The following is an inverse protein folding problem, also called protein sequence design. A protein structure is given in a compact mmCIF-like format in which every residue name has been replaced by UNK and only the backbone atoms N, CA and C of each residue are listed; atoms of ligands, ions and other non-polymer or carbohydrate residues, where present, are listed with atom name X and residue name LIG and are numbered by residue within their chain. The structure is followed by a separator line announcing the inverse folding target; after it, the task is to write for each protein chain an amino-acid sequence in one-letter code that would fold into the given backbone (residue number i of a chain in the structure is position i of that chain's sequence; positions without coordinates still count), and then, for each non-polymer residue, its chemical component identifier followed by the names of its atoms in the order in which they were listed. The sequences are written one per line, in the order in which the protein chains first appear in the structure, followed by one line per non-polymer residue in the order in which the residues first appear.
data_IF_678884243854
#
_entry.id   IF_678884243854
#
_cell.length_a   1.000
_cell.length_b   1.000
_cell.length_c   1.000
_cell.angle_alpha   90.00
_cell.angle_beta   90.00
_cell.angle_gamma   90.00
#
_symmetry.space_group_name_H-M   'P 1'
#
loop_
_entity.id
_entity.type
_entity.pdbx_description
1 polymer ?
#
# COMPACT_ATOMS: atom_id res chain seq x y z
N UNK A 1 -14.96 -14.00 -10.01
CA UNK A 1 -13.99 -15.06 -9.52
C UNK A 1 -14.21 -14.91 -7.64
N UNK A 2 -14.79 -15.53 -7.02
CA UNK A 2 -15.07 -15.38 -5.69
C UNK A 2 -14.10 -15.77 -4.95
N UNK A 3 -12.99 -15.11 -4.31
CA UNK A 3 -12.02 -16.05 -3.98
C UNK A 3 -12.13 -15.86 -2.13
N UNK A 4 -11.98 -16.79 -1.07
CA UNK A 4 -12.21 -16.57 0.16
C UNK A 4 -11.30 -15.39 0.78
N UNK A 5 -11.61 -14.27 1.29
CA UNK A 5 -10.57 -13.25 1.56
C UNK A 5 -10.28 -13.94 3.23
N UNK A 6 -8.87 -14.16 2.86
CA UNK A 6 -7.97 -14.86 4.55
C UNK A 6 -7.19 -13.63 4.85
N UNK A 7 -7.17 -13.64 5.96
CA UNK A 7 -5.73 -12.78 7.13
C UNK A 7 -4.71 -13.56 7.38
N UNK A 8 -3.33 -13.51 7.47
CA UNK A 8 -2.88 -14.38 8.47
C UNK A 8 -2.78 -14.20 9.66
N UNK A 9 -2.97 -14.97 10.34
CA UNK A 9 -3.03 -15.10 11.91
C UNK A 9 -2.14 -15.85 12.26
N UNK A 10 -1.17 -15.14 13.29
CA UNK A 10 -0.36 -15.77 14.25
C UNK A 10 -0.52 -15.67 15.92
N UNK A 11 -0.04 -16.31 16.54
CA UNK A 11 -1.00 -16.52 18.18
C UNK A 11 -0.28 -15.77 18.97
N UNK A 12 1.18 -15.56 19.04
CA UNK A 12 2.01 -15.36 19.42
C UNK A 12 2.03 -13.26 19.14
N UNK A 13 1.56 -12.72 17.84
CA UNK A 13 1.35 -10.94 17.84
C UNK A 13 -0.13 -11.08 17.53
N UNK A 14 -0.26 -9.81 18.24
CA UNK A 14 -1.20 -8.62 17.64
C UNK A 14 -1.64 -8.84 16.36
N UNK A 15 -2.63 -8.74 15.98
CA UNK A 15 -3.12 -8.36 14.28
C UNK A 15 -2.99 -6.89 13.95
N UNK A 16 -2.52 -6.41 14.92
CA UNK A 16 -1.79 -4.60 14.62
C UNK A 16 -0.69 -4.92 14.13
N UNK A 17 0.20 -6.12 14.94
CA UNK A 17 1.90 -6.11 14.88
C UNK A 17 1.97 -6.59 12.88
N UNK A 18 0.27 -7.56 13.36
CA UNK A 18 0.70 -8.67 11.86
C UNK A 18 0.63 -7.58 10.67
N UNK A 19 -0.52 -6.21 10.86
CA UNK A 19 -0.36 -5.41 9.92
C UNK A 19 0.48 -4.63 9.86
N UNK A 20 1.25 -4.36 10.48
CA UNK A 20 2.67 -3.31 10.47
C UNK A 20 3.41 -4.54 9.54
N UNK A 21 3.93 -5.68 9.91
CA UNK A 21 4.42 -6.37 8.68
C UNK A 21 4.20 -6.46 7.75
N UNK A 22 3.10 -6.18 7.57
CA UNK A 22 2.21 -6.30 5.86
C UNK A 22 2.67 -5.23 4.96
N UNK A 23 2.50 -4.16 5.75
CA UNK A 23 3.06 -2.64 5.46
C UNK A 23 4.60 -2.70 5.17
N UNK A 24 5.26 -2.95 5.93
CA UNK A 24 6.87 -2.91 5.60
C UNK A 24 7.60 -3.82 4.56
N UNK A 25 6.55 -5.12 4.38
CA UNK A 25 7.15 -5.72 3.19
C UNK A 25 6.15 -5.28 2.23
N UNK A 26 5.34 -4.66 1.98
CA UNK A 26 5.13 -4.02 0.63
C UNK A 26 5.91 -2.26 0.73
N UNK A 27 6.06 -2.24 1.74
CA UNK A 27 7.03 -0.66 1.69
C UNK A 27 8.49 -1.34 0.89
N UNK A 28 8.94 -2.27 0.66
CA UNK A 28 10.50 -2.86 0.37
C UNK A 28 10.10 -3.69 -0.89
N UNK A 29 8.98 -3.40 -1.17
CA UNK A 29 8.76 -3.86 -2.90
C UNK A 29 9.53 -3.15 -3.92
N UNK A 30 9.78 -4.17 -5.41
CA UNK A 30 10.28 -2.72 -6.02
C UNK A 30 9.01 -1.96 -7.06
N UNK A 31 7.76 -2.40 -6.98
CA UNK A 31 6.62 -1.62 -7.08
C UNK A 31 5.74 -1.97 -6.08
N UNK A 32 4.96 -0.91 -6.23
CA UNK A 32 3.81 -0.83 -4.90
C UNK A 32 2.45 0.03 -5.82
N UNK A 33 1.19 -1.29 -5.77
CA UNK A 33 0.02 -0.95 -5.82
C UNK A 33 -1.13 -1.18 -4.48
N UNK A 34 -2.01 0.26 -4.54
CA UNK A 34 -2.29 -0.02 -3.09
C UNK A 34 -4.01 -0.13 -3.24
N UNK A 35 -5.06 0.02 -2.17
CA UNK A 35 -6.29 0.09 -2.84
C UNK A 35 -7.35 1.55 -2.63
N UNK A 36 -8.01 1.78 -3.46
CA UNK A 36 -8.69 2.88 -3.61
C UNK A 36 -9.51 3.68 -2.01
N UNK A 37 -9.01 4.33 -1.12
CA UNK A 37 -9.08 5.01 -0.43
C UNK A 37 -8.84 4.27 0.88
N UNK A 38 -7.95 3.79 0.72
CA UNK A 38 -6.72 3.02 1.69
C UNK A 38 -6.30 3.65 2.84
N UNK A 39 -6.78 3.76 3.89
CA UNK A 39 -5.50 4.29 4.80
C UNK A 39 -4.17 3.38 5.62
N UNK A 40 -4.63 2.37 5.02
CA UNK A 40 -3.59 1.59 5.21
C UNK A 40 -2.75 1.49 4.02
N UNK A 41 -3.12 1.40 2.86
CA UNK A 41 -2.17 1.84 1.53
C UNK A 41 -1.46 3.38 1.86
N UNK A 42 -2.20 4.09 2.42
CA UNK A 42 -1.61 5.75 2.47
C UNK A 42 -0.19 5.46 3.31
N UNK A 43 -0.22 4.64 4.23
CA UNK A 43 1.03 4.56 4.92
C UNK A 43 1.76 4.09 4.65
N UNK A 44 1.60 2.86 3.50
CA UNK A 44 2.61 2.30 3.13
C UNK A 44 3.65 3.23 1.92
N UNK A 45 2.50 3.91 1.30
CA UNK A 45 3.01 5.13 0.29
C UNK A 45 3.74 6.35 1.23
N UNK A 46 3.99 6.69 2.57
CA UNK A 46 4.48 7.38 3.02
C UNK A 46 5.55 6.75 3.54
N UNK A 47 5.49 5.35 4.30
CA UNK A 47 7.32 5.11 4.26
C UNK A 47 7.95 4.81 3.00
N UNK A 48 7.11 4.43 1.59
CA UNK A 48 8.16 4.28 0.28
C UNK A 48 8.54 5.70 -0.01
N UNK A 49 8.18 6.82 0.48
CA UNK A 49 8.56 8.10 0.34
C UNK A 49 9.91 8.46 1.31
N UNK A 50 10.01 8.19 2.91
CA UNK A 50 10.77 8.05 4.08
C UNK A 50 11.97 6.86 3.16
N UNK A 51 11.57 5.95 2.26
CA UNK A 51 12.32 5.07 2.03
C UNK A 51 13.50 5.37 0.86
N UNK A 52 12.92 6.67 0.06
CA UNK A 52 13.12 7.08 -1.15
C UNK A 52 12.74 6.52 -2.89
N UNK A 53 12.13 5.71 -2.22
CA UNK A 53 11.41 5.36 -3.76
C UNK A 53 10.65 6.38 -4.66
N UNK A 54 11.40 6.05 -6.23
CA UNK A 54 10.51 6.86 -6.98
C UNK A 54 8.81 6.94 -6.79
N UNK A 55 8.48 8.31 -7.06
CA UNK A 55 6.87 8.81 -6.84
C UNK A 55 6.03 7.44 -7.77
N UNK A 56 6.17 7.24 -9.08
CA UNK A 56 5.75 6.41 -9.94
C UNK A 56 5.49 5.29 -9.64
N UNK A 57 6.41 4.60 -8.48
CA UNK A 57 6.81 3.05 -8.58
C UNK A 57 5.68 2.93 -6.78
N UNK A 58 5.31 4.16 -6.78
CA UNK A 58 4.71 3.83 -5.17
C UNK A 58 3.16 4.77 -5.04
N UNK A 59 2.81 5.51 -5.67
CA UNK A 59 1.76 6.09 -5.71
C UNK A 59 0.68 5.81 -7.17
N UNK A 60 0.11 4.23 -7.00
CA UNK A 60 -0.47 3.40 -7.78
C UNK A 60 -1.67 2.63 -6.65
N UNK A 61 -2.96 2.47 -7.74
CA UNK A 61 -4.12 2.15 -7.19
C UNK A 61 -3.91 0.91 -8.26
N UNK A 62 -5.29 0.17 -7.49
CA UNK A 62 -6.04 -0.81 -8.52
C UNK A 62 -7.17 -0.10 -8.66
N UNK A 63 -7.45 -0.44 -10.33
CA UNK A 63 -8.66 0.14 -10.96
C UNK A 63 -10.11 -0.51 -10.77
N UNK A 64 -11.24 -0.04 -10.44
CA UNK A 64 -12.73 -1.07 -10.85
C UNK A 64 -12.78 -2.03 -12.04
N UNK A 65 -13.55 -3.11 -12.11
CA UNK A 65 -13.42 -3.72 -13.23
C UNK A 65 -13.63 -2.90 -14.08
N UNK A 66 -13.67 -3.27 -15.81
CA UNK A 66 -14.05 -2.13 -16.42
C UNK A 66 -14.04 -0.85 -16.74
N UNK A 67 -12.74 -0.29 -15.87
CA UNK A 67 -12.48 0.86 -15.97
C UNK A 67 -10.44 0.86 -15.69
N UNK A 68 -9.65 1.06 -17.02
CA UNK A 68 -8.55 1.17 -16.87
C UNK A 68 -8.04 2.31 -16.57
N UNK A 69 -8.34 3.48 -17.28
CA UNK A 69 -8.13 4.56 -16.71
C UNK A 69 -8.39 5.41 -15.05
N UNK A 70 -8.69 4.69 -14.48
CA UNK A 70 -8.74 5.32 -12.93
C UNK A 70 -8.16 5.97 -12.49
N UNK A 71 -9.02 7.36 -11.54
CA UNK A 71 -8.27 8.49 -11.39
C UNK A 71 -7.54 7.79 -10.02
N UNK A 72 -5.70 8.54 -9.90
CA UNK A 72 -4.57 7.92 -9.85
C UNK A 72 -4.61 8.22 -8.08
N UNK A 73 -4.12 7.53 -6.89
CA UNK A 73 -3.83 8.42 -5.95
C UNK A 73 -2.84 10.02 -5.83
N UNK A 74 -3.68 10.89 -5.09
CA UNK A 74 -2.79 12.22 -4.88
C UNK A 74 -0.96 11.82 -4.75
N UNK A 75 0.21 12.93 -5.18
CA UNK A 75 1.54 12.31 -5.16
C UNK A 75 1.65 13.36 -3.85
N UNK A 76 1.73 13.27 -2.85
CA UNK A 76 2.31 14.00 -1.35
C UNK A 76 3.51 13.20 -1.60
N UNK A 77 4.40 14.43 -1.89
CA UNK A 77 5.95 14.00 -2.03
C UNK A 77 6.45 14.51 -0.05
N UNK A 78 7.41 13.78 0.17
CA UNK A 78 8.28 14.42 1.44
C UNK A 78 8.70 15.37 1.30
N UNK A 79 8.65 16.26 2.42
CA UNK A 79 9.47 17.69 2.48
C UNK A 79 10.34 17.70 3.76
N UNK A 80 11.46 17.78 3.57
CA UNK A 80 12.50 17.87 4.56
C UNK A 80 13.11 19.14 4.97
N UNK A 81 12.41 20.33 4.37
CA UNK A 81 12.85 21.81 4.95
C UNK A 81 12.32 22.02 6.22
#
# INVERSE_FOLDING_TARGET
MRFPVVQYKNDDLPDGAVAIIDQWICAHARFFIGSHVSTFSYRIQEDREILGFLPKTTFNRLCPDGVEDCEQPAKWKIVYD
#
